data_IF_918840174754
#
_entry.id   IF_918840174754
#
_cell.length_a   1.000
_cell.length_b   1.000
_cell.length_c   1.000
_cell.angle_alpha   90.00
_cell.angle_beta   90.00
_cell.angle_gamma   90.00
#
_symmetry.space_group_name_H-M   'P 1'
#
loop_
_entity.id
_entity.type
_entity.pdbx_description
1 polymer ?
#
# COMPACT_ATOMS: atom_id res chain seq x y z
N UNK A 1 -5.33 5.36 7.85
CA UNK A 1 -5.00 6.25 9.16
C UNK A 1 -6.28 6.53 9.38
N UNK A 2 -7.38 6.55 9.31
CA UNK A 2 -9.05 6.98 9.36
C UNK A 2 -9.67 6.01 9.71
N UNK A 3 -9.57 4.67 9.51
CA UNK A 3 -10.34 3.54 9.77
C UNK A 3 -9.55 3.02 11.26
N UNK A 4 -8.58 2.79 11.33
CA UNK A 4 -8.02 1.86 12.41
C UNK A 4 -8.30 2.80 13.64
N UNK A 5 -8.44 3.98 14.17
CA UNK A 5 -8.68 4.75 15.28
C UNK A 5 -10.33 4.56 15.34
N UNK A 6 -11.06 4.51 14.95
CA UNK A 6 -12.25 3.72 15.00
C UNK A 6 -12.64 2.15 15.31
N UNK A 7 -11.24 1.45 15.08
CA UNK A 7 -11.54 -0.11 15.99
C UNK A 7 -11.74 -0.31 14.94
N UNK A 8 -11.95 -0.68 13.45
CA UNK A 8 -11.87 -1.35 12.48
C UNK A 8 -10.63 -1.96 12.54
N UNK A 9 -10.75 -3.63 12.14
CA UNK A 9 -9.67 -3.95 11.97
C UNK A 9 -9.16 -3.77 9.76
N UNK A 10 -7.82 -3.73 9.84
CA UNK A 10 -7.31 -3.37 8.51
C UNK A 10 -6.51 -4.35 8.08
N UNK A 11 -6.37 -4.75 7.05
CA UNK A 11 -5.65 -5.62 6.37
C UNK A 11 -5.00 -4.58 5.13
N UNK A 12 -3.49 -4.23 4.93
CA UNK A 12 -3.53 -3.72 3.66
C UNK A 12 -2.02 -4.55 3.00
N UNK A 13 -2.70 -5.59 1.54
CA UNK A 13 -1.65 -5.64 0.87
C UNK A 13 -1.05 -5.38 -0.19
N UNK A 14 0.48 -4.96 -0.25
CA UNK A 14 1.19 -4.04 -1.38
C UNK A 14 2.08 -5.60 -2.15
N UNK A 15 2.75 -5.07 -3.05
CA UNK A 15 3.21 -5.48 -3.72
C UNK A 15 5.03 -5.40 -3.53
N UNK A 16 4.89 -4.15 -2.81
CA UNK A 16 5.78 -3.27 -2.68
C UNK A 16 6.44 -4.67 -1.17
N UNK A 17 7.76 -4.59 -1.15
CA UNK A 17 7.47 -5.16 0.22
C UNK A 17 7.84 -4.07 1.76
N UNK A 18 7.69 -3.03 1.47
CA UNK A 18 7.72 -1.75 2.26
C UNK A 18 6.82 -0.89 2.08
N UNK A 19 5.73 -0.15 2.85
CA UNK A 19 4.84 0.89 2.72
C UNK A 19 5.54 2.13 2.14
N UNK A 20 4.80 2.71 1.52
CA UNK A 20 4.68 3.90 0.97
C UNK A 20 4.72 4.10 -0.83
N UNK A 21 4.58 3.25 -1.57
CA UNK A 21 4.41 3.44 -3.01
C UNK A 21 5.40 3.95 -3.51
N UNK A 22 4.56 4.33 -4.66
CA UNK A 22 5.46 5.77 -5.23
C UNK A 22 6.37 6.55 -4.51
N UNK A 23 6.06 7.44 -3.63
CA UNK A 23 7.00 8.19 -3.31
C UNK A 23 7.47 7.75 -2.61
N UNK A 24 8.23 6.30 -2.20
CA UNK A 24 9.24 5.75 -1.87
C UNK A 24 10.11 4.89 -3.18
N UNK A 25 9.54 4.34 -4.30
CA UNK A 25 9.92 3.36 -5.39
C UNK A 25 10.31 4.42 -5.96
N UNK A 26 9.69 5.58 -6.70
CA UNK A 26 10.13 6.06 -7.71
C UNK A 26 10.73 7.63 -7.29
N UNK A 27 10.12 8.05 -6.38
CA UNK A 27 11.15 9.88 -6.17
C UNK A 27 12.43 9.27 -5.35
N UNK A 28 13.51 10.05 -5.99
CA UNK A 28 14.65 9.99 -5.29
C UNK A 28 15.15 10.65 -4.13
N UNK A 29 15.99 9.34 -3.43
CA UNK A 29 15.91 9.90 -2.25
C UNK A 29 16.61 11.34 -1.34
N UNK A 30 17.53 11.85 -2.69
CA UNK A 30 17.84 13.36 -1.87
C UNK A 30 16.64 14.16 -1.93
N UNK A 31 15.61 14.05 -3.04
CA UNK A 31 14.29 14.65 -2.37
C UNK A 31 13.77 14.42 -1.57
N UNK A 32 13.91 12.92 -1.37
CA UNK A 32 12.49 12.70 -0.05
C UNK A 32 13.10 11.48 0.59
N UNK A 33 14.15 11.97 1.84
CA UNK A 33 14.58 10.67 2.44
C UNK A 33 13.93 9.48 2.77
N UNK A 34 14.16 8.07 3.29
CA UNK A 34 13.66 6.85 2.93
C UNK A 34 12.99 7.09 4.55
N UNK A 35 14.10 7.58 5.81
CA UNK A 35 13.24 8.11 7.16
C UNK A 35 12.45 8.78 7.41
N UNK A 36 12.34 9.50 6.74
CA UNK A 36 10.96 10.71 6.51
C UNK A 36 9.48 9.44 5.91
N UNK A 37 9.89 8.84 5.06
CA UNK A 37 8.58 7.87 4.20
C UNK A 37 8.87 6.75 5.88
N UNK A 38 9.76 6.26 5.95
CA UNK A 38 9.66 4.89 7.20
C UNK A 38 8.72 5.68 8.64
N UNK A 39 8.97 7.00 8.75
CA UNK A 39 8.64 7.48 10.12
C UNK A 39 6.96 7.53 9.87
N UNK A 40 6.66 8.13 8.78
CA UNK A 40 5.41 8.42 8.51
C UNK A 40 4.29 6.66 8.50
N UNK A 41 4.67 6.53 7.28
CA UNK A 41 4.21 5.03 7.29
C UNK A 41 4.25 4.03 8.52
N UNK A 42 5.33 4.22 9.09
CA UNK A 42 5.23 3.70 10.43
C UNK A 42 4.38 4.07 11.29
N UNK A 43 3.75 5.56 11.98
CA UNK A 43 2.91 6.00 12.48
C UNK A 43 1.62 5.13 11.92
N UNK A 44 1.44 4.91 10.74
CA UNK A 44 0.07 4.43 10.58
C UNK A 44 0.03 3.17 10.80
N UNK A 45 1.22 2.00 10.77
CA UNK A 45 1.06 0.72 10.75
C UNK A 45 1.09 0.27 12.43
N UNK A 46 1.77 1.53 13.19
CA UNK A 46 2.10 1.20 14.74
C UNK A 46 0.28 1.06 15.23
N UNK A 47 -0.68 1.49 14.48
CA UNK A 47 -2.00 1.99 14.63
C UNK A 47 -2.84 0.40 14.43
N UNK A 48 -1.94 -0.73 14.47
CA UNK A 48 -2.38 -2.34 14.38
C UNK A 48 -2.79 -2.39 13.47
N UNK A 49 -2.55 -2.18 12.47
CA UNK A 49 -2.52 -2.34 10.95
C UNK A 49 -1.81 -3.42 10.54
N UNK A 50 -2.37 -4.73 10.14
CA UNK A 50 -1.98 -5.89 9.57
C UNK A 50 -1.26 -5.43 7.65
N UNK A 51 -0.22 -5.18 7.94
CA UNK A 51 0.79 -4.86 6.51
C UNK A 51 1.43 -6.09 6.11
N UNK A 52 0.53 -6.67 4.66
CA UNK A 52 1.16 -7.78 3.86
C UNK A 52 2.08 -7.14 2.70
N UNK A 53 3.48 -6.64 3.09
CA UNK A 53 4.33 -6.68 1.76
C UNK A 53 5.01 -7.77 0.96
N UNK A 54 5.09 -7.08 -0.15
CA UNK A 54 5.50 -8.92 -1.00
C UNK A 54 4.37 -9.54 -2.07
N UNK A 55 2.93 -8.71 -1.60
CA UNK A 55 2.01 -9.90 -1.59
C UNK A 55 1.37 -9.09 -3.00
N UNK A 56 1.40 -9.16 -4.01
CA UNK A 56 0.15 -8.85 -5.05
C UNK A 56 -1.10 -9.56 -5.25
N UNK A 57 -1.81 -8.39 -5.70
CA UNK A 57 -3.23 -9.28 -5.51
C UNK A 57 -3.88 -9.50 -7.45
N UNK A 58 -3.22 -10.32 -7.74
CA UNK A 58 -3.21 -11.27 -8.89
C UNK A 58 -4.92 -10.85 -9.73
N UNK A 59 -5.96 -11.16 -8.44
CA UNK A 59 -7.09 -11.86 -9.57
C UNK A 59 -8.14 -10.91 -7.74
N UNK A 60 -8.95 -9.89 -8.60
CA UNK A 60 -10.23 -9.17 -7.55
C UNK A 60 -11.38 -10.16 -7.20
N UNK A 61 -11.42 -11.34 -8.18
CA UNK A 61 -12.47 -12.18 -7.79
C UNK A 61 -12.33 -13.20 -6.79
N UNK A 62 -10.93 -13.25 -6.54
CA UNK A 62 -10.43 -14.27 -5.74
C UNK A 62 -10.21 -13.50 -4.18
N UNK A 63 -10.28 -12.19 -4.43
CA UNK A 63 -10.11 -11.84 -3.05
C UNK A 63 -11.11 -11.10 -2.44
N UNK A 64 -12.41 -11.12 -3.45
CA UNK A 64 -14.03 -10.70 -3.05
C UNK A 64 -14.54 -11.72 -2.31
N UNK A 65 -13.75 -13.21 -3.20
CA UNK A 65 -14.51 -14.67 -2.58
C UNK A 65 -13.69 -14.80 -0.97
N UNK A 66 -12.99 -13.80 -0.08
CA UNK A 66 -12.69 -14.32 0.53
C UNK A 66 -13.28 -13.51 1.82
N UNK A 67 -13.54 -13.52 2.80
CA UNK A 67 -14.90 -12.73 4.44
C UNK A 67 -14.35 -11.17 4.68
N UNK A 68 -14.26 -10.53 3.89
CA UNK A 68 -14.08 -9.07 4.28
C UNK A 68 -15.51 -8.26 3.82
N UNK A 69 -15.59 -7.48 4.96
CA UNK A 69 -16.61 -6.34 5.44
C UNK A 69 -16.67 -5.43 4.02
N UNK A 70 -15.35 -5.33 3.48
CA UNK A 70 -15.23 -3.99 2.83
C UNK A 70 -13.70 -4.05 1.96
N UNK A 71 -13.76 -3.76 0.81
CA UNK A 71 -12.55 -3.31 -0.25
C UNK A 71 -12.10 -1.97 -0.39
N UNK A 72 -10.80 -1.60 0.02
CA UNK A 72 -10.61 -0.37 -0.93
C UNK A 72 -9.37 -0.64 -1.63
N UNK A 73 -9.50 -0.22 -3.17
CA UNK A 73 -8.20 -0.62 -4.04
C UNK A 73 -7.54 0.58 -4.33
N UNK A 74 -6.43 0.73 -3.96
CA UNK A 74 -5.86 1.62 -3.89
C UNK A 74 -4.16 1.49 -4.53
N UNK A 75 -4.12 0.81 -5.49
CA UNK A 75 -3.22 -0.32 -6.03
C UNK A 75 -2.34 1.18 -7.08
N UNK A 76 -2.96 2.32 -7.48
CA UNK A 76 -2.58 3.60 -8.17
C UNK A 76 -2.20 3.17 -9.62
N UNK A 77 -1.37 3.98 -10.41
CA UNK A 77 -1.00 3.36 -11.84
C UNK A 77 0.42 2.90 -12.13
N UNK A 78 1.25 1.78 -11.93
CA UNK A 78 2.33 1.52 -12.22
C UNK A 78 2.57 1.60 -13.44
N UNK A 79 2.37 1.32 -14.53
CA UNK A 79 2.07 0.76 -15.98
C UNK A 79 2.32 1.93 -16.51
N UNK A 80 3.40 2.38 -17.24
CA UNK A 80 3.99 3.62 -17.91
C UNK A 80 3.10 3.50 -19.05
N UNK A 81 2.78 4.26 -20.01
CA UNK A 81 2.34 4.49 -21.12
C UNK A 81 3.46 3.53 -22.29
N UNK A 82 3.16 2.82 -22.84
CA UNK A 82 4.19 2.00 -24.24
C UNK A 82 4.10 3.11 -25.03
N UNK A 83 5.19 3.30 -26.10
CA UNK A 83 5.46 3.84 -27.79
C UNK A 83 5.10 2.47 -28.73
N UNK A 84 4.08 3.46 -29.12
CA UNK A 84 3.92 3.05 -30.38
C UNK A 84 4.58 2.96 -31.58
N UNK A 85 5.99 2.94 -31.28
CA UNK A 85 7.24 3.30 -32.48
C UNK A 85 7.68 1.75 -33.19
#
# INVERSE_FOLDING_TARGET
>A
RDLAPLGYQVTIFDADDKAGGMIRSQIPRFRLPEEVIDEETGYILRLGVDFRGGVRIESMQQLLAENWDAVFVGSGAPRGRDLSI
#
